data_IF_945377008410
#
_entry.id   IF_945377008410
#
_cell.length_a   1.000
_cell.length_b   1.000
_cell.length_c   1.000
_cell.angle_alpha   90.00
_cell.angle_beta   90.00
_cell.angle_gamma   90.00
#
_symmetry.space_group_name_H-M   'P 1'
#
loop_
_entity.id
_entity.type
_entity.pdbx_description
1 polymer ?
#
# COMPACT_ATOMS: atom_id res chain seq x y z
N UNK A 1 31.29 16.72 27.99
CA UNK A 1 32.91 16.33 28.33
C UNK A 1 33.14 14.96 27.48
N UNK A 2 33.84 15.57 25.73
CA UNK A 2 34.14 14.50 24.88
C UNK A 2 34.68 12.96 25.53
N UNK A 3 34.16 12.27 25.33
CA UNK A 3 34.44 10.84 25.06
C UNK A 3 33.95 10.27 23.64
N UNK A 4 35.29 9.89 22.63
CA UNK A 4 35.74 9.08 21.31
C UNK A 4 35.35 7.99 21.82
N UNK A 5 34.71 6.92 21.08
CA UNK A 5 35.08 5.76 20.87
C UNK A 5 35.42 4.87 19.67
N UNK A 6 36.49 4.86 19.60
CA UNK A 6 37.46 3.91 18.39
C UNK A 6 37.78 2.82 19.28
N UNK A 7 37.69 1.81 18.34
CA UNK A 7 38.70 0.60 18.33
C UNK A 7 37.94 -0.57 19.83
N UNK A 8 37.53 -1.72 19.28
CA UNK A 8 38.81 -2.95 18.93
C UNK A 8 38.06 -4.19 18.31
N UNK A 9 38.25 -4.81 17.75
CA UNK A 9 38.05 -5.93 16.72
C UNK A 9 37.46 -7.63 17.64
N UNK A 10 37.32 -8.09 16.58
CA UNK A 10 37.23 -9.66 16.29
C UNK A 10 36.65 -10.28 15.33
N UNK A 11 37.49 -10.73 14.57
CA UNK A 11 37.17 -11.70 13.35
C UNK A 11 36.47 -11.73 12.10
N UNK A 12 37.35 -11.45 11.34
CA UNK A 12 37.31 -11.90 9.85
C UNK A 12 37.41 -13.55 10.08
N UNK A 13 36.64 -14.40 9.71
CA UNK A 13 36.25 -16.06 9.32
C UNK A 13 36.52 -15.75 7.68
N UNK A 14 37.38 -16.63 7.28
CA UNK A 14 37.35 -17.13 5.55
C UNK A 14 36.10 -17.73 5.25
N UNK A 15 35.26 -17.36 4.67
CA UNK A 15 34.05 -18.37 3.22
C UNK A 15 34.56 -18.67 2.29
N UNK A 16 36.01 -18.93 2.17
CA UNK A 16 36.67 -19.41 1.09
C UNK A 16 37.02 -21.17 0.80
N UNK A 17 36.38 -22.21 0.90
CA UNK A 17 36.69 -23.49 0.51
C UNK A 17 35.03 -23.77 0.32
N UNK A 18 35.24 -24.56 -0.60
CA UNK A 18 34.25 -25.29 -1.92
C UNK A 18 34.19 -24.26 -3.26
N UNK A 19 35.42 -23.81 -3.98
CA UNK A 19 35.00 -23.92 -5.17
C UNK A 19 36.34 -24.19 -5.70
N UNK A 20 36.40 -24.92 -5.57
CA UNK A 20 37.99 -25.97 -6.38
C UNK A 20 38.11 -27.34 -5.96
N UNK A 21 37.41 -28.32 -6.84
CA UNK A 21 37.84 -29.38 -7.69
C UNK A 21 36.23 -30.23 -8.59
N UNK A 22 36.92 -29.74 -9.49
CA UNK A 22 36.65 -30.51 -10.58
C UNK A 22 36.92 -29.80 -12.13
N UNK A 23 37.76 -29.74 -12.46
CA UNK A 23 38.13 -29.95 -14.10
C UNK A 23 38.75 -30.70 -14.86
N UNK A 24 38.18 -30.83 -16.18
CA UNK A 24 38.77 -31.85 -16.80
C UNK A 24 38.15 -33.09 -16.98
N UNK A 25 38.03 -33.83 -18.08
CA UNK A 25 37.81 -33.75 -19.54
C UNK A 25 36.33 -34.18 -20.11
N UNK A 26 35.57 -34.10 -21.07
CA UNK A 26 36.13 -34.14 -22.68
C UNK A 26 35.02 -33.76 -23.74
N UNK A 27 35.71 -33.74 -24.97
CA UNK A 27 35.06 -33.16 -25.92
C UNK A 27 33.58 -33.74 -26.66
N UNK A 28 33.38 -32.63 -27.24
CA UNK A 28 32.58 -32.83 -28.64
C UNK A 28 30.99 -33.21 -28.11
N UNK A 29 29.88 -32.40 -29.10
CA UNK A 29 29.29 -31.86 -30.14
C UNK A 29 28.23 -31.27 -29.98
N UNK A 30 28.41 -30.37 -30.85
CA UNK A 30 26.91 -29.50 -31.66
C UNK A 30 26.05 -30.26 -31.99
N UNK A 31 24.91 -30.24 -31.51
CA UNK A 31 23.39 -30.71 -31.76
C UNK A 31 22.53 -30.01 -31.18
N UNK A 32 21.46 -29.19 -31.81
CA UNK A 32 20.61 -29.50 -31.48
C UNK A 32 19.06 -30.06 -31.89
N UNK A 33 18.16 -30.59 -31.00
CA UNK A 33 17.19 -31.07 -31.17
C UNK A 33 15.75 -30.45 -30.99
N UNK A 34 14.47 -30.30 -31.56
CA UNK A 34 13.72 -29.32 -31.74
C UNK A 34 12.75 -29.10 -30.17
N UNK A 35 12.26 -27.66 -30.65
CA UNK A 35 11.23 -27.77 -29.53
C UNK A 35 10.09 -28.21 -29.45
N UNK A 36 9.74 -29.07 -28.19
CA UNK A 36 8.58 -29.33 -27.91
C UNK A 36 7.34 -28.48 -27.27
N UNK A 37 6.65 -28.37 -28.57
CA UNK A 37 5.04 -27.92 -28.05
C UNK A 37 4.36 -28.06 -26.51
N UNK A 38 4.30 -27.30 -25.91
CA UNK A 38 4.01 -27.31 -24.71
C UNK A 38 1.94 -27.82 -25.05
N UNK A 39 1.14 -28.69 -25.22
CA UNK A 39 0.00 -28.88 -25.57
C UNK A 39 -0.75 -28.50 -24.37
N UNK A 40 -1.78 -27.58 -23.96
CA UNK A 40 -2.75 -26.79 -23.28
C UNK A 40 -3.52 -28.06 -22.30
N UNK A 41 -3.24 -28.13 -21.53
CA UNK A 41 -4.29 -28.91 -19.99
C UNK A 41 -5.44 -28.82 -20.36
N UNK A 42 -6.45 -29.69 -20.81
CA UNK A 42 -7.74 -29.91 -20.73
C UNK A 42 -8.33 -28.92 -20.05
N UNK A 43 -9.18 -28.35 -20.41
CA UNK A 43 -10.22 -27.32 -19.53
C UNK A 43 -10.66 -28.22 -18.79
N UNK A 44 -11.20 -28.05 -16.94
CA UNK A 44 -12.16 -29.01 -16.54
C UNK A 44 -13.31 -28.37 -16.70
N UNK A 45 -14.16 -29.48 -16.43
CA UNK A 45 -15.93 -29.56 -17.21
C UNK A 45 -16.72 -27.64 -16.65
N UNK A 46 -16.68 -27.12 -15.37
CA UNK A 46 -16.88 -26.46 -14.44
C UNK A 46 -16.24 -25.07 -15.19
N UNK A 47 -14.80 -25.48 -15.89
CA UNK A 47 -14.44 -23.97 -16.27
C UNK A 47 -15.02 -23.96 -17.78
N UNK A 48 -15.24 -24.77 -18.56
CA UNK A 48 -15.87 -24.95 -19.85
C UNK A 48 -17.74 -24.26 -19.81
N UNK A 49 -18.53 -25.01 -18.36
CA UNK A 49 -19.74 -24.38 -18.46
C UNK A 49 -19.63 -22.81 -17.90
N UNK A 50 -18.31 -22.37 -17.20
CA UNK A 50 -18.32 -20.81 -16.97
C UNK A 50 -18.30 -20.40 -18.27
N UNK A 51 -17.14 -20.70 -19.38
CA UNK A 51 -16.81 -20.34 -20.27
C UNK A 51 -18.29 -20.44 -21.31
N UNK A 52 -18.99 -20.65 -21.50
CA UNK A 52 -20.35 -21.62 -22.13
C UNK A 52 -21.38 -20.76 -22.14
N UNK A 53 -21.27 -20.07 -20.56
CA UNK A 53 -21.96 -19.35 -19.65
C UNK A 53 -21.84 -17.69 -20.10
N UNK A 54 -20.78 -17.68 -20.46
CA UNK A 54 -19.92 -16.14 -20.71
C UNK A 54 -20.25 -15.90 -21.92
N UNK A 55 -19.75 -16.80 -23.20
CA UNK A 55 -20.18 -17.24 -24.52
C UNK A 55 -21.84 -16.67 -24.68
N UNK A 56 -22.38 -17.96 -24.25
CA UNK A 56 -23.71 -17.28 -24.10
C UNK A 56 -24.43 -15.61 -24.11
N UNK A 57 -23.82 -15.22 -22.72
CA UNK A 57 -24.27 -14.21 -22.61
C UNK A 57 -23.37 -13.13 -23.88
N UNK A 58 -22.96 -13.00 -24.11
CA UNK A 58 -21.69 -12.25 -24.89
C UNK A 58 -23.19 -12.06 -26.08
N UNK A 59 -23.02 -13.75 -26.83
CA UNK A 59 -23.83 -13.95 -27.68
C UNK A 59 -25.13 -13.24 -27.79
N UNK A 60 -25.79 -12.88 -26.75
CA UNK A 60 -27.16 -12.62 -26.26
C UNK A 60 -27.24 -11.17 -26.50
N UNK A 61 -26.11 -10.18 -26.23
CA UNK A 61 -25.72 -9.33 -25.73
C UNK A 61 -25.37 -8.34 -27.58
N UNK A 62 -24.62 -9.32 -28.62
CA UNK A 62 -24.78 -9.28 -29.74
C UNK A 62 -25.76 -9.31 -30.68
N UNK A 63 -26.60 -10.24 -30.19
CA UNK A 63 -27.86 -10.30 -30.64
C UNK A 63 -28.97 -9.13 -30.88
N UNK A 64 -28.71 -8.52 -29.56
CA UNK A 64 -29.36 -7.58 -29.24
C UNK A 64 -29.30 -6.45 -29.78
N UNK A 65 -28.03 -6.06 -30.20
CA UNK A 65 -27.17 -5.43 -30.85
C UNK A 65 -27.12 -5.39 -32.00
N UNK A 66 -27.25 -6.20 -33.04
CA UNK A 66 -28.03 -6.46 -34.53
C UNK A 66 -29.48 -6.35 -34.52
N UNK A 67 -30.36 -6.50 -33.55
CA UNK A 67 -31.61 -6.68 -33.76
C UNK A 67 -31.92 -5.17 -33.59
N UNK A 68 -30.93 -4.16 -33.04
CA UNK A 68 -31.13 -2.70 -33.23
C UNK A 68 -30.57 -2.43 -34.41
N UNK A 69 -29.65 -2.80 -35.41
CA UNK A 69 -29.14 -2.47 -36.02
C UNK A 69 -30.30 -3.10 -37.66
N UNK A 70 -30.63 -3.88 -37.37
CA UNK A 70 -31.88 -4.44 -38.89
C UNK A 70 -33.39 -4.80 -38.56
N UNK A 71 -33.92 -3.54 -38.14
CA UNK A 71 -35.16 -2.99 -38.07
C UNK A 71 -35.58 -2.31 -39.70
N UNK A 72 -36.41 -2.96 -40.49
CA UNK A 72 -36.58 -2.40 -41.82
C UNK A 72 -37.34 -0.83 -41.61
N UNK A 73 -37.08 0.06 -42.39
CA UNK A 73 -37.49 0.91 -42.61
C UNK A 73 -38.56 1.24 -43.86
N UNK A 74 -39.68 1.25 -43.35
CA UNK A 74 -41.02 1.63 -44.38
C UNK A 74 -41.29 3.12 -44.76
N UNK A 75 -41.39 3.40 -45.93
CA UNK A 75 -41.44 4.52 -46.77
C UNK A 75 -43.02 5.22 -46.25
N UNK A 76 -42.73 6.42 -45.89
CA UNK A 76 -44.19 7.39 -45.63
C UNK A 76 -43.33 8.67 -45.11
N UNK A 77 -44.15 9.77 -46.05
CA UNK A 77 -43.78 11.22 -45.94
C UNK A 77 -43.69 11.83 -44.86
N UNK A 78 -42.54 13.53 -45.05
CA UNK A 78 -42.31 13.32 -43.78
C UNK A 78 -43.05 14.64 -42.75
N UNK A 79 -42.54 14.14 -41.81
CA UNK A 79 -42.70 15.60 -40.63
C UNK A 79 -41.10 15.29 -39.66
N UNK A 80 -40.32 16.63 -40.03
CA UNK A 80 -38.95 16.80 -39.16
C UNK A 80 -39.04 16.83 -38.07
N UNK A 81 -38.22 15.51 -37.67
CA UNK A 81 -37.87 15.26 -36.19
C UNK A 81 -36.00 14.69 -36.25
N UNK A 82 -35.30 15.69 -36.49
CA UNK A 82 -34.05 14.92 -36.39
C UNK A 82 -33.92 15.14 -35.24
N UNK A 83 -33.60 13.65 -34.98
CA UNK A 83 -32.92 12.71 -33.66
C UNK A 83 -31.60 12.97 -34.11
N UNK A 84 -30.92 14.44 -34.07
CA UNK A 84 -29.41 14.37 -33.64
C UNK A 84 -28.61 13.66 -32.48
N UNK A 85 -28.15 12.32 -32.19
CA UNK A 85 -27.38 12.19 -31.33
C UNK A 85 -26.28 12.91 -30.58
N UNK A 86 -26.36 14.18 -30.16
CA UNK A 86 -25.57 14.77 -29.85
C UNK A 86 -24.44 14.08 -28.72
N UNK A 87 -23.46 14.11 -29.04
CA UNK A 87 -22.37 13.80 -27.93
C UNK A 87 -22.35 15.35 -26.90
N UNK A 88 -22.71 14.63 -25.78
CA UNK A 88 -23.11 15.27 -24.81
C UNK A 88 -21.56 15.94 -24.17
N UNK A 89 -21.35 17.71 -24.90
CA UNK A 89 -20.42 18.15 -24.44
C UNK A 89 -20.25 18.48 -23.46
N UNK A 90 -19.41 18.19 -22.58
CA UNK A 90 -19.04 18.46 -20.90
C UNK A 90 -19.14 20.06 -21.31
N UNK A 91 -20.07 20.55 -20.35
CA UNK A 91 -19.88 21.88 -20.06
C UNK A 91 -19.20 22.40 -19.20
N UNK A 92 -17.88 23.17 -19.55
CA UNK A 92 -17.01 23.99 -18.86
C UNK A 92 -17.34 25.44 -18.26
N UNK A 93 -16.80 25.34 -17.59
CA UNK A 93 -16.26 27.53 -17.30
C UNK A 93 -15.23 27.74 -17.39
N UNK A 94 -15.58 28.63 -18.92
CA UNK A 94 -14.49 29.19 -19.68
C UNK A 94 -14.27 30.59 -19.40
N UNK A 95 -14.61 30.94 -18.17
CA UNK A 95 -14.63 32.56 -17.76
C UNK A 95 -12.98 32.48 -16.47
N UNK A 96 -12.37 33.55 -17.25
CA UNK A 96 -10.78 33.66 -16.84
C UNK A 96 -11.44 34.25 -15.14
N UNK A 97 -11.36 33.95 -14.01
CA UNK A 97 -11.67 33.92 -12.90
C UNK A 97 -10.25 33.79 -12.64
N UNK A 98 -9.80 35.17 -11.68
CA UNK A 98 -8.02 35.09 -10.93
C UNK A 98 -8.28 34.15 -10.11
N UNK A 99 -7.19 33.36 -9.46
CA UNK A 99 -6.87 32.33 -8.40
C UNK A 99 -7.72 33.24 -7.00
N UNK A 100 -8.22 32.70 -6.65
CA UNK A 100 -9.10 32.67 -5.45
C UNK A 100 -9.82 33.56 -5.62
N UNK A 101 -10.38 34.61 -6.45
CA UNK A 101 -11.49 35.46 -6.29
C UNK A 101 -12.99 34.19 -6.83
N UNK A 102 -13.86 35.05 -6.01
CA UNK A 102 -14.99 34.58 -6.09
C UNK A 102 -16.06 34.27 -7.79
N UNK A 103 -16.25 33.24 -7.82
CA UNK A 103 -16.96 33.17 -9.43
C UNK A 103 -17.83 33.91 -9.88
N UNK A 104 -17.82 34.32 -10.89
CA UNK A 104 -19.07 35.27 -11.88
C UNK A 104 -20.22 34.03 -11.65
N UNK A 105 -21.32 34.68 -10.75
CA UNK A 105 -22.53 33.93 -10.96
C UNK A 105 -23.42 34.51 -11.66
N UNK A 106 -23.40 35.92 -12.51
CA UNK A 106 -24.14 36.60 -13.22
C UNK A 106 -24.56 35.44 -14.70
N UNK A 107 -23.51 34.47 -14.90
CA UNK A 107 -23.53 34.11 -16.40
C UNK A 107 -24.45 33.06 -16.34
N UNK A 108 -24.71 32.74 -17.86
CA UNK A 108 -25.91 32.54 -17.88
C UNK A 108 -25.18 30.76 -17.67
N UNK A 109 -26.73 30.04 -16.86
CA UNK A 109 -26.60 28.75 -16.79
C UNK A 109 -26.66 27.57 -17.43
N UNK A 110 -25.58 26.49 -17.10
CA UNK A 110 -25.70 25.19 -18.03
C UNK A 110 -27.72 24.73 -18.12
N UNK A 111 -28.01 24.45 -19.34
CA UNK A 111 -29.16 23.75 -19.35
C UNK A 111 -29.25 22.56 -18.79
N UNK A 112 -27.93 21.84 -18.42
CA UNK A 112 -27.93 20.87 -17.71
C UNK A 112 -27.03 20.81 -16.46
N UNK A 113 -26.89 20.30 -15.01
CA UNK A 113 -25.77 20.37 -14.06
C UNK A 113 -24.23 20.15 -14.76
N UNK A 114 -23.86 20.53 -14.62
CA UNK A 114 -22.32 20.69 -14.84
C UNK A 114 -21.52 20.37 -13.77
N UNK A 115 -20.96 19.25 -13.10
CA UNK A 115 -19.54 19.20 -11.84
C UNK A 115 -18.77 20.43 -12.42
N UNK A 116 -17.79 19.94 -13.61
CA UNK A 116 -16.82 21.07 -13.83
C UNK A 116 -16.95 22.49 -14.19
N UNK A 117 -18.27 22.71 -14.65
CA UNK A 117 -18.99 23.77 -14.21
C UNK A 117 -18.97 24.29 -13.15
N UNK A 118 -19.63 23.59 -11.68
CA UNK A 118 -19.90 24.46 -11.18
C UNK A 118 -19.35 24.59 -9.97
N UNK A 119 -18.27 23.40 -9.67
CA UNK A 119 -17.11 23.58 -8.56
C UNK A 119 -16.21 24.45 -9.54
N UNK A 120 -15.66 24.89 -10.23
CA UNK A 120 -14.86 25.76 -10.72
C UNK A 120 -14.62 26.75 -9.71
N UNK A 121 -13.19 27.71 -9.55
CA UNK A 121 -12.95 28.57 -8.71
C UNK A 121 -13.27 28.73 -7.45
N UNK A 122 -14.72 27.63 -6.68
CA UNK A 122 -14.85 27.91 -5.67
C UNK A 122 -13.64 27.61 -4.84
N UNK A 123 -13.30 26.46 -4.99
CA UNK A 123 -12.43 25.68 -3.87
C UNK A 123 -11.20 26.72 -3.71
N UNK A 124 -10.72 26.86 -4.30
CA UNK A 124 -9.18 28.47 -4.39
C UNK A 124 -10.07 29.64 -3.32
N UNK A 125 -11.42 29.78 -3.96
CA UNK A 125 -11.74 31.45 -3.06
C UNK A 125 -11.87 30.87 -1.51
N UNK A 126 -12.51 29.69 -1.23
CA UNK A 126 -13.07 28.89 0.30
C UNK A 126 -12.19 29.35 0.68
N UNK A 127 -10.53 28.84 0.16
CA UNK A 127 -8.84 28.71 0.81
C UNK A 127 -8.84 30.23 1.28
N UNK A 128 -8.72 30.87 -0.12
CA UNK A 128 -8.38 32.31 0.16
C UNK A 128 -9.13 33.45 1.48
N UNK A 129 -10.66 32.55 1.26
CA UNK A 129 -11.55 33.47 2.73
C UNK A 129 -10.93 33.18 3.79
N UNK A 130 -10.29 32.53 3.90
CA UNK A 130 -9.78 31.14 5.50
C UNK A 130 -10.95 30.57 5.81
N UNK A 131 -12.31 30.13 4.84
CA UNK A 131 -13.46 29.37 5.61
C UNK A 131 -13.16 27.84 6.32
N UNK A 132 -12.05 27.56 6.15
CA UNK A 132 -11.48 26.30 7.05
C UNK A 132 -11.09 25.95 8.14
N UNK A 133 -10.26 27.44 8.29
CA UNK A 133 -9.89 27.74 9.42
C UNK A 133 -10.66 28.29 10.88
N UNK A 134 -10.42 27.57 11.84
CA UNK A 134 -10.88 27.69 12.95
C UNK A 134 -10.82 29.37 13.25
N UNK A 135 -10.27 30.36 12.94
CA UNK A 135 -10.54 31.67 13.15
C UNK A 135 -11.25 32.50 12.58
N UNK A 136 -12.10 31.27 11.56
CA UNK A 136 -13.01 32.14 10.62
C UNK A 136 -14.33 32.86 11.28
N UNK A 137 -14.59 33.88 11.52
CA UNK A 137 -15.76 33.95 12.14
C UNK A 137 -15.78 34.04 14.16
N UNK A 138 -14.60 33.73 14.41
CA UNK A 138 -14.67 33.19 15.75
C UNK A 138 -13.65 34.15 16.26
N UNK A 139 -13.55 34.94 17.11
CA UNK A 139 -12.33 35.10 18.02
C UNK A 139 -11.38 33.82 19.38
N UNK A 140 -10.65 33.48 18.87
CA UNK A 140 -9.79 31.82 19.36
C UNK A 140 -9.44 32.48 20.87
N UNK A 141 -9.36 33.77 21.59
CA UNK A 141 -9.26 34.53 22.57
C UNK A 141 -10.36 33.98 23.64
N UNK A 142 -11.46 33.86 23.23
CA UNK A 142 -12.61 33.69 23.90
C UNK A 142 -13.39 32.10 23.32
N UNK A 143 -13.63 31.48 24.99
CA UNK A 143 -14.02 30.60 24.82
C UNK A 143 -15.42 30.46 23.99
N UNK A 144 -15.83 29.43 22.65
CA UNK A 144 -16.92 29.39 21.73
C UNK A 144 -18.13 28.85 22.93
N UNK A 145 -19.21 29.47 22.89
CA UNK A 145 -20.27 28.43 23.62
C UNK A 145 -21.17 27.45 23.37
N UNK A 146 -20.49 27.19 21.60
CA UNK A 146 -21.09 25.79 20.85
C UNK A 146 -19.98 24.98 21.55
N UNK A 147 -18.87 25.58 21.85
CA UNK A 147 -17.69 24.52 22.11
C UNK A 147 -16.80 24.51 20.37
N UNK A 148 -16.13 23.46 21.02
CA UNK A 148 -14.91 23.27 19.80
C UNK A 148 -15.08 21.67 19.41
N UNK A 149 -14.86 21.57 18.31
CA UNK A 149 -14.53 20.22 17.59
C UNK A 149 -13.49 19.95 16.93
N UNK A 150 -12.51 19.26 17.10
CA UNK A 150 -10.97 19.41 16.69
C UNK A 150 -11.03 17.61 15.97
N UNK A 151 -10.46 17.49 14.87
CA UNK A 151 -10.33 15.67 14.19
C UNK A 151 -8.83 16.13 13.91
N UNK A 152 -8.81 15.31 13.53
CA UNK A 152 -6.88 15.07 12.66
C UNK A 152 -7.41 13.98 11.64
N UNK A 153 -7.19 14.29 9.87
CA UNK A 153 -7.18 13.84 9.12
C UNK A 153 -5.81 11.79 9.21
N UNK A 154 -6.78 10.91 9.26
CA UNK A 154 -5.93 10.11 9.03
C UNK A 154 -4.72 10.13 8.17
N UNK A 155 -3.53 10.36 8.64
CA UNK A 155 -2.44 10.82 7.66
C UNK A 155 -2.59 9.88 6.62
N UNK A 156 -2.66 10.26 5.38
CA UNK A 156 -2.53 9.14 3.95
C UNK A 156 -0.72 9.17 3.56
N UNK A 157 -0.79 7.92 3.22
CA UNK A 157 0.71 7.42 3.44
C UNK A 157 1.75 8.12 1.74
N UNK A 158 2.66 8.51 2.12
CA UNK A 158 3.20 9.11 0.90
C UNK A 158 3.70 8.09 -0.17
N UNK A 159 3.14 6.94 -0.57
CA UNK A 159 3.23 5.81 -1.17
C UNK A 159 2.73 5.90 -3.09
N UNK A 160 1.61 6.85 -3.13
CA UNK A 160 0.99 6.81 -4.34
C UNK A 160 0.04 8.10 -4.46
N UNK A 161 -0.93 7.75 -5.16
CA UNK A 161 -2.16 8.20 -5.19
C UNK A 161 -3.19 7.96 -4.60
N UNK A 162 -4.48 8.70 -4.06
CA UNK A 162 -5.07 8.53 -2.78
C UNK A 162 -6.04 7.70 -4.30
N UNK A 163 -7.03 6.61 -3.69
CA UNK A 163 -8.07 5.71 -4.10
C UNK A 163 -9.28 5.91 -3.34
N UNK A 164 -10.23 5.38 -3.66
CA UNK A 164 -11.69 5.21 -3.53
C UNK A 164 -11.93 5.20 -1.91
N UNK A 165 -11.20 4.49 -1.36
CA UNK A 165 -11.67 4.14 0.14
C UNK A 165 -10.92 5.69 0.60
N UNK A 166 -9.81 6.07 0.44
CA UNK A 166 -9.67 7.81 0.93
C UNK A 166 -10.67 8.55 0.76
N UNK A 167 -10.94 8.55 -0.37
CA UNK A 167 -12.29 9.43 -1.08
C UNK A 167 -13.29 9.14 -0.13
N UNK A 168 -14.02 7.88 -0.01
CA UNK A 168 -14.71 7.72 1.18
C UNK A 168 -15.10 7.98 2.51
N UNK A 169 -13.60 7.83 3.42
CA UNK A 169 -13.19 8.40 4.90
C UNK A 169 -13.33 9.86 4.78
N UNK A 170 -12.60 10.50 3.59
CA UNK A 170 -12.64 12.16 3.56
C UNK A 170 -13.93 12.72 3.62
N UNK A 171 -14.75 12.08 2.87
CA UNK A 171 -16.18 12.86 2.47
C UNK A 171 -16.78 12.41 3.94
N UNK A 172 -16.74 11.73 4.50
CA UNK A 172 -17.68 11.30 5.49
C UNK A 172 -16.48 11.80 6.96
N UNK A 173 -15.64 12.24 6.64
CA UNK A 173 -15.08 13.48 7.91
C UNK A 173 -15.26 14.95 7.50
N UNK A 174 -15.18 15.11 6.24
CA UNK A 174 -15.47 16.39 6.07
C UNK A 174 -17.18 16.95 5.75
N UNK A 175 -17.59 16.06 5.90
CA UNK A 175 -19.24 16.13 6.27
C UNK A 175 -19.64 16.28 7.83
N UNK A 176 -18.99 15.29 8.33
CA UNK A 176 -18.86 15.97 9.93
C UNK A 176 -18.53 17.31 10.10
N UNK A 177 -17.21 17.87 9.39
CA UNK A 177 -16.80 18.90 9.75
C UNK A 177 -17.50 20.10 9.22
N UNK A 178 -17.85 20.12 7.88
CA UNK A 178 -18.88 20.92 8.07
C UNK A 178 -20.30 21.23 8.30
N UNK A 179 -21.38 20.10 9.58
CA UNK A 179 -22.14 20.04 10.10
C UNK A 179 -21.61 20.63 10.79
N UNK A 180 -20.57 20.62 11.72
CA UNK A 180 -19.90 21.28 12.97
C UNK A 180 -19.89 22.60 12.62
N UNK A 181 -19.30 23.03 11.58
CA UNK A 181 -18.83 24.77 11.96
C UNK A 181 -20.47 25.18 11.43
N UNK A 182 -21.23 24.18 11.00
CA UNK A 182 -23.06 25.05 10.86
C UNK A 182 -23.46 24.78 11.74
N UNK A 183 -23.44 24.10 13.01
CA UNK A 183 -23.74 24.28 14.63
C UNK A 183 -23.24 25.40 14.84
N UNK A 184 -22.53 26.41 14.97
CA UNK A 184 -21.45 27.38 15.19
C UNK A 184 -20.62 26.76 15.73
N UNK A 185 -19.97 25.54 15.93
CA UNK A 185 -18.78 25.18 16.76
C UNK A 185 -17.39 25.69 15.91
N UNK A 186 -16.52 26.18 17.03
CA UNK A 186 -15.51 26.36 16.53
C UNK A 186 -14.58 24.87 15.74
N UNK A 187 -14.41 24.82 14.83
CA UNK A 187 -13.65 23.28 13.76
C UNK A 187 -12.26 23.71 13.33
N UNK A 188 -11.68 22.35 13.43
CA UNK A 188 -10.20 22.38 13.56
C UNK A 188 -10.22 21.13 12.88
N UNK A 189 -9.69 21.34 11.80
CA UNK A 189 -9.84 19.78 10.71
C UNK A 189 -8.31 19.61 9.81
N UNK A 190 -7.50 18.74 10.82
CA UNK A 190 -5.77 19.13 10.96
C UNK A 190 -5.82 18.14 9.76
N UNK A 191 -5.00 18.82 8.43
CA UNK A 191 -4.39 17.83 7.22
C UNK A 191 -2.93 17.22 7.95
N UNK A 192 -2.52 16.30 7.09
CA UNK A 192 -1.24 15.32 7.34
C UNK A 192 -0.87 14.41 6.33
N UNK A 193 0.22 13.86 6.18
CA UNK A 193 0.98 13.03 5.55
C UNK A 193 1.50 12.23 5.92
N UNK A 194 1.49 10.35 5.77
CA UNK A 194 2.44 9.66 6.47
C UNK A 194 3.58 9.65 5.94
N UNK A 195 4.62 8.86 6.58
CA UNK A 195 5.99 8.75 5.66
C UNK A 195 6.22 7.26 5.59
N UNK A 196 5.18 6.71 6.18
CA UNK A 196 5.01 5.66 5.72
C UNK A 196 5.98 4.28 6.21
N UNK A 197 7.03 4.88 6.60
CA UNK A 197 8.46 4.13 6.49
C UNK A 197 8.77 2.97 5.80
N UNK A 198 8.52 1.54 6.26
CA UNK A 198 8.62 0.52 5.23
C UNK A 198 7.89 0.87 4.29
N UNK A 199 6.87 0.94 3.76
CA UNK A 199 6.07 1.00 2.91
C UNK A 199 6.70 1.95 1.99
N UNK A 200 7.68 3.41 2.33
CA UNK A 200 7.75 4.56 1.39
C UNK A 200 9.27 3.97 0.95
N UNK A 201 9.87 3.20 1.88
CA UNK A 201 11.21 2.44 1.33
C UNK A 201 11.18 1.43 0.16
N UNK A 202 10.13 0.31 0.20
CA UNK A 202 10.02 -0.66 -1.08
C UNK A 202 8.99 0.10 -2.05
N UNK A 203 8.06 1.35 -2.05
CA UNK A 203 7.72 1.48 -3.36
C UNK A 203 8.89 2.33 -4.08
N UNK A 204 9.67 3.41 -3.31
CA UNK A 204 11.33 4.11 -3.95
C UNK A 204 12.06 3.30 -4.68
N UNK A 205 12.39 1.80 -3.37
CA UNK A 205 13.58 0.72 -4.09
C UNK A 205 12.88 0.02 -5.37
N UNK A 206 11.66 -0.02 -5.70
CA UNK A 206 10.89 -0.80 -6.75
C UNK A 206 11.07 -0.13 -7.84
N UNK A 207 10.55 1.44 -7.60
CA UNK A 207 10.77 2.38 -8.48
C UNK A 207 12.47 2.15 -8.90
N UNK A 208 13.16 2.95 -8.37
CA UNK A 208 14.47 2.96 -8.85
C UNK A 208 15.03 1.47 -9.38
N UNK A 209 14.77 0.30 -8.90
CA UNK A 209 14.91 -0.52 -9.87
C UNK A 209 14.52 -0.74 -10.88
N UNK A 210 13.50 -0.40 -11.18
CA UNK A 210 12.50 -0.47 -12.69
C UNK A 210 13.05 0.87 -13.42
N UNK A 211 13.57 1.86 -13.27
CA UNK A 211 13.99 3.17 -14.19
C UNK A 211 15.35 3.42 -13.77
N UNK A 212 16.09 2.70 -13.11
CA UNK A 212 17.13 2.79 -13.18
C UNK A 212 18.36 1.32 -12.89
N UNK A 213 17.90 0.79 -12.97
CA UNK A 213 18.70 -0.75 -12.12
C UNK A 213 19.33 -0.99 -11.28
N UNK A 214 19.24 -0.26 -10.50
CA UNK A 214 20.05 0.29 -9.24
C UNK A 214 19.05 -0.16 -7.92
N UNK A 215 19.76 -0.59 -6.67
CA UNK A 215 19.22 -1.31 -5.56
C UNK A 215 19.61 0.03 -4.44
N UNK A 216 18.54 0.17 -3.41
CA UNK A 216 19.38 1.12 -2.52
C UNK A 216 20.77 1.02 -1.65
N UNK A 217 21.12 0.06 -1.85
CA UNK A 217 23.23 -0.57 -1.58
C UNK A 217 23.83 0.10 -2.86
N UNK A 218 23.44 0.90 -3.53
CA UNK A 218 24.05 1.13 -4.67
C UNK A 218 24.52 2.82 -4.51
N UNK A 219 23.60 3.39 -4.15
CA UNK A 219 23.32 5.10 -3.59
C UNK A 219 23.91 5.07 -2.38
N UNK A 220 24.10 4.34 -1.89
CA UNK A 220 24.36 4.95 -0.23
C UNK A 220 23.38 5.44 1.06
N UNK A 221 23.04 5.77 1.59
CA UNK A 221 22.56 5.77 3.08
C UNK A 221 21.87 7.09 2.79
N UNK A 222 22.48 8.57 2.45
CA UNK A 222 22.12 9.96 2.30
C UNK A 222 22.30 10.06 0.77
N UNK A 223 22.31 9.47 -0.15
CA UNK A 223 21.81 9.97 -1.28
C UNK A 223 20.63 8.77 -1.49
N UNK A 224 20.12 7.83 -0.68
CA UNK A 224 19.15 6.92 -0.92
C UNK A 224 17.89 8.27 -0.10
N UNK A 225 18.21 8.41 1.18
CA UNK A 225 17.13 9.53 1.78
C UNK A 225 16.93 10.49 0.64
N UNK A 226 18.09 11.26 0.15
CA UNK A 226 17.16 12.22 -0.79
C UNK A 226 16.60 11.95 -1.77
N UNK A 227 16.82 10.41 -2.28
CA UNK A 227 15.77 10.11 -3.38
C UNK A 227 14.04 9.90 -3.05
N UNK A 228 14.10 9.14 -1.35
CA UNK A 228 13.04 9.58 -0.65
C UNK A 228 12.42 10.59 -0.50
N UNK A 229 12.94 11.81 -0.16
CA UNK A 229 12.63 13.35 0.38
C UNK A 229 11.82 13.79 -1.01
N UNK A 230 13.19 13.57 -2.58
CA UNK A 230 12.37 14.06 -3.83
C UNK A 230 11.01 13.12 -4.12
N UNK A 231 11.05 11.89 -3.95
CA UNK A 231 9.55 10.88 -3.60
C UNK A 231 8.34 11.72 -3.33
N UNK A 232 9.10 12.35 -2.16
CA UNK A 232 7.88 12.69 -1.04
C UNK A 232 6.91 14.33 -1.48
N UNK A 233 8.17 14.87 -1.90
CA UNK A 233 7.65 16.45 -3.14
C UNK A 233 6.61 15.80 -4.10
N UNK A 234 7.27 14.89 -5.10
CA UNK A 234 6.35 14.18 -6.12
C UNK A 234 4.88 13.83 -5.79
N UNK A 235 5.38 13.00 -4.63
CA UNK A 235 3.46 12.47 -4.37
C UNK A 235 3.08 13.07 -3.21
N UNK A 236 3.37 13.79 -2.63
CA UNK A 236 2.50 14.57 -1.54
C UNK A 236 2.00 15.92 -1.45
N UNK A 237 2.51 16.29 -3.31
CA UNK A 237 1.39 17.89 -3.80
C UNK A 237 0.61 17.03 -4.41
N UNK A 238 0.83 15.57 -5.24
CA UNK A 238 -0.63 15.11 -5.50
C UNK A 238 -1.51 14.78 -4.52
N UNK A 239 -1.24 14.03 -3.31
CA UNK A 239 -1.87 13.86 -2.30
C UNK A 239 -2.73 14.51 -1.90
N UNK A 240 -2.31 15.60 -1.77
CA UNK A 240 -3.23 17.02 -1.23
C UNK A 240 -3.74 17.92 -2.50
N UNK A 241 -3.38 17.91 -3.34
CA UNK A 241 -4.08 18.27 -4.59
C UNK A 241 -5.49 17.25 -4.59
N UNK A 242 -5.43 16.34 -4.70
CA UNK A 242 -6.59 15.04 -4.90
C UNK A 242 -7.54 15.38 -3.75
N UNK A 243 -7.06 15.47 -2.30
CA UNK A 243 -7.98 16.11 -1.27
C UNK A 243 -8.80 17.60 -1.35
N UNK A 244 -7.80 18.19 -1.98
CA UNK A 244 -8.53 19.62 -2.48
C UNK A 244 -9.77 19.93 -3.48
N UNK A 245 -9.72 18.53 -4.45
CA UNK A 245 -9.98 18.32 -5.79
C UNK A 245 -11.32 17.74 -4.85
N UNK A 246 -11.61 16.85 -4.02
CA UNK A 246 -12.58 16.21 -3.65
C UNK A 246 -13.23 17.47 -2.55
N UNK A 247 -12.75 18.75 -2.38
CA UNK A 247 -13.36 19.74 -1.84
C UNK A 247 -13.20 19.46 -0.04
N UNK A 248 -12.49 19.08 0.32
CA UNK A 248 -12.03 18.97 1.56
C UNK A 248 -11.77 20.36 2.60
N UNK A 249 -12.62 20.14 3.76
CA UNK A 249 -12.70 21.31 4.33
C UNK A 249 -11.28 21.58 5.20
N UNK A 250 -10.44 21.44 4.70
CA UNK A 250 -8.91 21.34 5.68
C UNK A 250 -8.15 22.58 6.11
N UNK A 251 -8.01 22.67 7.25
CA UNK A 251 -7.15 23.57 7.49
C UNK A 251 -5.44 23.78 6.86
N UNK A 252 -5.08 23.68 5.47
CA UNK A 252 -4.16 23.92 4.95
C UNK A 252 -2.76 24.44 5.68
N UNK A 253 -3.12 25.55 6.58
CA UNK A 253 -1.67 26.41 6.79
C UNK A 253 -1.23 24.73 8.00
N UNK A 254 -1.85 23.98 8.43
CA UNK A 254 -1.60 23.29 9.76
C UNK A 254 -1.20 22.11 8.91
N UNK A 255 -0.94 21.97 7.39
CA UNK A 255 -0.74 20.61 7.12
C UNK A 255 0.83 20.38 7.51
N UNK A 256 0.72 19.00 8.03
CA UNK A 256 2.21 18.43 8.38
C UNK A 256 2.85 16.65 7.94
N UNK A 257 3.81 16.95 7.75
CA UNK A 257 4.51 15.64 7.64
C UNK A 257 5.55 15.45 8.70
N UNK A 258 4.70 13.79 8.68
CA UNK A 258 5.17 12.74 10.71
C UNK A 258 6.86 12.81 10.46
N UNK A 259 7.85 13.29 9.57
CA UNK A 259 9.15 13.38 9.56
C UNK A 259 9.39 15.29 9.68
N UNK A 260 8.67 16.43 10.22
CA UNK A 260 8.93 17.15 9.90
C UNK A 260 9.13 17.45 11.30
N UNK A 261 9.93 18.79 12.10
CA UNK A 261 10.63 19.30 13.38
C UNK A 261 9.24 18.78 14.27
N UNK A 262 8.40 19.26 14.21
CA UNK A 262 7.38 19.41 15.36
C UNK A 262 6.80 17.95 15.52
N UNK A 263 6.44 17.20 14.93
CA UNK A 263 6.44 15.58 15.08
C UNK A 263 7.80 14.56 15.36
N UNK A 264 8.59 15.27 15.04
CA UNK A 264 9.88 14.36 15.27
C UNK A 264 10.20 14.68 16.78
N UNK A 265 10.17 15.80 17.46
CA UNK A 265 10.31 16.11 18.44
C UNK A 265 9.47 15.51 19.21
N UNK A 266 7.66 15.81 18.82
CA UNK A 266 6.82 14.61 19.64
C UNK A 266 7.33 13.03 20.12
N UNK A 267 7.47 12.57 18.71
CA UNK A 267 7.91 10.98 18.72
C UNK A 267 9.41 10.85 20.13
N UNK A 268 10.41 11.87 19.93
CA UNK A 268 11.01 11.87 20.62
C UNK A 268 11.17 11.79 22.19
N UNK A 269 9.96 13.12 22.65
CA UNK A 269 9.85 13.13 24.26
C UNK A 269 8.63 11.70 24.09
N UNK A 270 7.92 11.51 23.41
CA UNK A 270 6.98 10.14 23.70
C UNK A 270 8.13 8.58 24.02
N UNK A 271 9.25 8.84 23.45
CA UNK A 271 10.16 8.07 23.60
C UNK A 271 10.80 8.03 24.74
N UNK A 272 11.13 9.54 25.21
CA UNK A 272 12.24 9.37 26.26
C UNK A 272 11.00 9.16 28.07
N UNK A 273 10.10 9.47 27.61
CA UNK A 273 9.09 9.68 28.63
C UNK A 273 8.55 7.98 28.72
N UNK A 274 8.20 7.32 27.98
CA UNK A 274 8.00 5.86 28.10
C UNK A 274 9.03 5.09 28.15
N UNK A 275 10.29 5.64 28.10
CA UNK A 275 12.24 4.74 28.61
C UNK A 275 11.79 5.27 29.87
N UNK A 276 11.93 6.41 30.51
CA UNK A 276 12.24 6.61 31.47
C UNK A 276 11.00 6.41 32.89
N UNK A 277 9.69 6.02 32.18
CA UNK A 277 8.70 5.23 33.32
C UNK A 277 8.78 3.75 33.23
N UNK A 278 9.62 3.26 32.09
CA UNK A 278 9.64 1.48 32.06
C UNK A 278 9.16 0.61 31.27
N UNK A 279 8.12 1.93 30.28
CA UNK A 279 6.92 1.01 29.23
C UNK A 279 7.82 0.56 27.95
N UNK A 280 9.13 1.17 27.84
CA UNK A 280 10.35 1.15 26.30
C UNK A 280 11.16 0.81 27.23
N UNK A 281 11.89 -0.34 27.23
CA UNK A 281 12.94 -1.42 27.39
C UNK A 281 13.59 -1.99 26.14
N UNK A 282 14.98 -2.19 26.59
CA UNK A 282 16.06 -2.95 25.72
C UNK A 282 16.06 -4.65 26.08
N UNK A 283 15.50 -5.63 25.31
CA UNK A 283 15.73 -6.95 25.52
C UNK A 283 16.31 -8.10 24.56
N UNK A 284 16.96 -9.19 24.85
CA UNK A 284 16.95 -9.78 23.51
C UNK A 284 15.86 -11.19 23.64
N UNK A 285 14.79 -10.34 22.27
CA UNK A 285 13.13 -11.72 22.50
C UNK A 285 13.57 -12.33 21.21
N UNK A 286 12.96 -13.18 21.08
CA UNK A 286 12.12 -13.53 19.55
C UNK A 286 11.41 -12.10 18.50
N UNK A 287 11.85 -12.13 17.94
CA UNK A 287 11.13 -10.80 17.00
C UNK A 287 10.68 -11.52 15.77
N UNK A 288 9.82 -11.21 14.99
CA UNK A 288 9.32 -11.42 13.48
C UNK A 288 10.22 -11.13 12.26
N UNK A 289 11.22 -11.69 11.97
CA UNK A 289 12.94 -11.08 10.99
C UNK A 289 12.27 -10.80 9.62
N UNK A 290 12.08 -9.60 8.78
CA UNK A 290 12.17 -10.66 7.35
C UNK A 290 13.01 -10.30 6.76
N UNK A 291 13.33 -11.27 6.33
CA UNK A 291 14.66 -11.78 5.69
C UNK A 291 15.02 -10.79 4.13
N UNK A 292 13.89 -10.36 3.47
CA UNK A 292 13.92 -9.63 2.23
C UNK A 292 14.34 -7.86 2.72
N UNK A 293 13.35 -7.09 3.69
CA UNK A 293 13.79 -5.80 4.38
C UNK A 293 14.69 -5.65 5.02
N UNK A 294 15.82 -7.26 5.53
CA UNK A 294 16.76 -7.02 6.77
C UNK A 294 16.11 -6.27 7.80
N UNK A 295 15.15 -6.14 8.47
CA UNK A 295 14.38 -5.81 9.13
C UNK A 295 13.74 -6.42 10.29
N UNK A 296 13.53 -6.26 11.79
CA UNK A 296 12.38 -6.81 12.81
C UNK A 296 11.00 -5.94 12.13
N UNK A 297 9.67 -6.57 12.37
CA UNK A 297 8.59 -6.37 12.26
C UNK A 297 7.83 -6.61 13.09
N UNK A 298 6.51 -6.15 13.26
CA UNK A 298 5.84 -6.20 14.45
C UNK A 298 4.72 -7.50 13.97
N UNK A 299 4.04 -7.67 14.96
CA UNK A 299 2.84 -9.08 15.04
C UNK A 299 2.10 -8.50 13.46
N UNK A 300 1.61 -7.45 14.19
CA UNK A 300 0.16 -6.88 13.60
C UNK A 300 0.71 -6.42 11.72
N UNK A 301 1.93 -6.83 11.74
CA UNK A 301 2.70 -6.47 10.12
C UNK A 301 2.85 -7.80 9.64
N UNK A 302 2.23 -8.73 10.17
CA UNK A 302 2.46 -10.58 9.66
C UNK A 302 1.67 -10.83 9.59
N UNK A 303 1.10 -11.56 7.80
CA UNK A 303 0.12 -12.01 7.61
C UNK A 303 0.13 -13.40 7.47
N UNK A 304 -0.81 -14.22 8.09
CA UNK A 304 -0.64 -15.20 8.15
C UNK A 304 -1.50 -16.13 6.97
N UNK A 305 -0.63 -16.92 6.03
CA UNK A 305 -1.16 -18.07 5.12
C UNK A 305 -1.30 -19.45 5.76
N UNK A 306 -2.26 -19.78 5.50
CA UNK A 306 -3.05 -21.07 5.88
C UNK A 306 -2.75 -22.16 4.49
N UNK A 307 -1.91 -23.14 4.52
CA UNK A 307 -1.82 -23.94 3.85
C UNK A 307 -2.33 -25.22 4.19
N UNK A 308 -2.66 -25.74 3.18
CA UNK A 308 -3.67 -27.39 3.39
C UNK A 308 -2.66 -28.02 2.85
N UNK A 309 -1.75 -28.33 2.63
CA UNK A 309 -0.22 -29.31 1.89
C UNK A 309 0.07 -28.94 1.28
N UNK A 310 1.40 -29.66 0.32
CA UNK A 310 2.39 -29.36 0.10
C UNK A 310 2.11 -28.48 -1.49
N UNK A 311 2.68 -26.93 -1.09
CA UNK A 311 2.75 -25.99 -1.48
C UNK A 311 4.38 -25.09 -1.97
N UNK A 312 4.57 -24.89 -3.32
CA UNK A 312 5.65 -24.41 -4.04
C UNK A 312 4.99 -22.94 -3.72
N UNK A 313 5.54 -22.28 -2.90
CA UNK A 313 5.44 -20.66 -3.12
C UNK A 313 6.84 -19.73 -3.53
N UNK A 314 6.24 -18.77 -4.24
CA UNK A 314 7.54 -17.99 -4.44
C UNK A 314 8.03 -16.94 -2.98
N UNK A 315 9.17 -17.14 -2.74
CA UNK A 315 9.71 -16.01 -1.97
C UNK A 315 10.36 -15.00 -2.37
N UNK A 316 10.02 -14.10 -1.80
CA UNK A 316 11.25 -12.58 -2.53
C UNK A 316 12.61 -12.90 -1.91
N UNK A 317 13.36 -12.95 -2.93
CA UNK A 317 15.17 -12.89 -3.11
C UNK A 317 15.46 -14.21 -3.44
N UNK A 318 14.75 -15.18 -3.73
CA UNK A 318 14.92 -16.95 -3.94
C UNK A 318 14.20 -16.79 -5.29
N UNK A 319 15.53 -17.55 -6.09
CA UNK A 319 15.17 -17.37 -8.06
C UNK A 319 14.32 -18.15 -8.22
N UNK A 320 14.22 -19.40 -7.67
CA UNK A 320 12.86 -20.69 -7.45
C UNK A 320 12.02 -20.88 -6.43
N UNK A 321 10.98 -20.93 -6.51
CA UNK A 321 9.82 -21.28 -5.76
C UNK A 321 10.72 -22.05 -4.80
N UNK A 322 9.75 -21.72 -2.94
CA UNK A 322 10.00 -22.29 -2.08
C UNK A 322 9.03 -23.49 -1.55
N UNK A 323 9.62 -24.56 -1.35
CA UNK A 323 8.17 -25.81 -0.79
C UNK A 323 7.78 -25.28 0.70
N UNK A 324 6.72 -25.46 0.55
CA UNK A 324 6.22 -25.10 2.27
C UNK A 324 4.62 -26.62 2.33
N UNK A 325 4.71 -26.49 3.56
CA UNK A 325 3.11 -27.36 4.28
C UNK A 325 3.33 -28.73 3.82
N UNK A 326 4.86 -28.84 4.37
CA UNK A 326 5.15 -30.62 3.89
C UNK A 326 5.26 -30.86 5.77
N UNK A 327 5.10 -32.09 6.13
CA UNK A 327 5.57 -32.37 7.58
C UNK A 327 6.61 -33.64 6.93
N UNK A 328 7.49 -33.62 7.44
CA UNK A 328 9.00 -33.79 7.75
C UNK A 328 8.81 -34.69 9.15
N UNK A 329 8.96 -36.34 9.11
CA UNK A 329 9.31 -37.04 9.93
C UNK A 329 10.45 -37.25 10.26
N UNK A 330 11.45 -37.21 11.41
CA UNK A 330 12.50 -37.98 11.22
C UNK A 330 13.44 -38.42 13.08
N UNK A 331 14.18 -39.01 12.91
CA UNK A 331 14.50 -39.93 14.35
C UNK A 331 15.54 -39.06 15.19
N UNK A 332 15.66 -39.11 16.08
CA UNK A 332 16.60 -38.83 17.05
C UNK A 332 16.39 -40.23 18.10
N UNK A 333 18.03 -40.87 17.92
CA UNK A 333 18.67 -41.92 18.34
C UNK A 333 18.68 -41.27 20.01
N UNK A 334 18.16 -42.10 20.87
CA UNK A 334 18.39 -42.27 22.38
C UNK A 334 19.78 -42.63 22.77
N UNK A 335 20.30 -41.71 23.69
CA UNK A 335 22.00 -41.95 24.23
C UNK A 335 21.06 -43.52 25.07
N UNK A 336 22.04 -44.65 24.91
CA UNK A 336 22.68 -45.44 25.30
C UNK A 336 21.66 -46.89 25.28
N UNK A 337 20.73 -46.66 24.51
CA UNK A 337 19.80 -47.12 23.42
C UNK A 337 19.85 -47.07 22.12
N UNK A 338 19.42 -48.19 21.49
CA UNK A 338 19.04 -48.32 19.72
C UNK A 338 17.35 -48.09 19.85
N UNK A 339 17.03 -47.47 20.53
CA UNK A 339 15.61 -46.41 20.60
C UNK A 339 15.83 -45.35 19.72
N UNK A 340 15.01 -44.72 19.19
CA UNK A 340 14.45 -43.67 18.25
C UNK A 340 13.44 -43.26 18.60
N UNK A 341 13.33 -41.73 18.76
CA UNK A 341 12.28 -40.97 19.29
C UNK A 341 11.94 -40.47 17.76
N UNK A 342 10.69 -40.28 17.40
CA UNK A 342 10.50 -39.64 16.11
C UNK A 342 9.76 -38.76 16.67
N UNK A 343 10.60 -37.49 15.71
CA UNK A 343 10.04 -36.05 15.72
C UNK A 343 9.19 -35.66 14.02
N UNK A 344 7.74 -34.94 14.24
CA UNK A 344 7.69 -34.28 13.06
C UNK A 344 7.61 -32.98 13.32
N UNK A 345 8.18 -32.07 12.18
CA UNK A 345 8.29 -30.73 11.63
C UNK A 345 8.08 -30.25 10.47
N UNK A 346 7.53 -29.10 9.89
CA UNK A 346 7.65 -28.62 8.88
C UNK A 346 8.83 -27.86 8.39
N UNK A 347 9.71 -27.82 9.13
CA UNK A 347 10.90 -26.70 9.22
C UNK A 347 11.94 -27.56 9.39
N UNK A 348 12.47 -28.37 8.78
CA UNK A 348 13.54 -29.75 8.99
C UNK A 348 14.78 -28.95 8.48
N UNK A 349 15.33 -27.38 8.10
CA UNK A 349 16.30 -26.82 8.54
C UNK A 349 16.66 -26.11 10.57
N UNK A 350 15.46 -26.41 10.63
CA UNK A 350 15.68 -26.19 12.20
C UNK A 350 16.13 -27.28 13.30
N UNK A 351 16.04 -28.29 12.48
CA UNK A 351 16.62 -29.37 13.50
C UNK A 351 17.81 -29.88 13.91
N UNK A 352 18.93 -28.38 13.50
CA UNK A 352 20.62 -27.94 13.34
C UNK A 352 20.39 -27.51 14.97
N UNK A 353 19.63 -26.63 15.10
CA UNK A 353 19.27 -25.62 16.15
C UNK A 353 18.18 -26.21 17.30
N UNK A 354 17.83 -27.58 17.44
CA UNK A 354 16.97 -28.31 18.61
C UNK A 354 18.00 -28.52 19.64
N UNK A 355 17.42 -28.13 20.97
CA UNK A 355 18.21 -28.16 22.40
C UNK A 355 17.52 -29.40 22.91
N UNK A 356 16.23 -30.02 22.63
CA UNK A 356 15.63 -30.52 23.69
C UNK A 356 14.27 -30.64 23.07
N UNK A 357 13.57 -32.45 22.97
CA UNK A 357 12.65 -32.85 22.84
C UNK A 357 11.87 -32.87 23.62
N UNK A 358 10.59 -32.18 23.47
CA UNK A 358 9.03 -32.03 24.43
C UNK A 358 8.49 -33.13 24.44
N UNK A 359 7.99 -33.85 25.14
CA UNK A 359 6.47 -34.63 24.91
C UNK A 359 5.65 -34.10 25.96
N UNK A 360 4.85 -34.44 25.93
CA UNK A 360 3.60 -33.78 26.42
C UNK A 360 3.81 -34.91 28.06
N UNK A 361 3.53 -34.70 29.75
CA UNK A 361 3.94 -35.24 30.92
C UNK A 361 2.88 -36.10 30.76
N UNK A 362 1.89 -36.36 30.69
CA UNK A 362 0.59 -37.44 30.25
C UNK A 362 0.83 -38.54 29.38
N UNK A 363 1.47 -38.38 28.04
CA UNK A 363 1.44 -39.09 27.31
C UNK A 363 1.92 -40.39 27.58
N UNK A 364 1.23 -41.44 27.38
CA UNK A 364 1.82 -43.07 28.34
C UNK A 364 2.99 -43.98 27.28
N UNK A 365 3.14 -43.16 26.04
CA UNK A 365 3.88 -43.84 25.52
C UNK A 365 5.56 -43.14 25.73
N UNK A 366 5.31 -42.31 26.32
CA UNK A 366 7.11 -41.89 26.76
C UNK A 366 6.94 -41.70 28.26
N UNK A 367 5.92 -42.36 29.62
CA UNK A 367 6.09 -42.09 30.28
C UNK A 367 7.40 -42.41 31.81
N UNK A 368 7.51 -40.93 32.50
CA UNK A 368 8.57 -40.94 33.43
C UNK A 368 7.86 -41.83 34.80
#
# INVERSE_FOLDING_TARGET
GMFSFESVHQRSGSWNSWREKKIMTEEQKDVSPPLAEEGEKPKTAKQLEKEAKKAAKMAKFNEKKAKKETAPKKEGEPKEKSKKVEEKKVVTYDIDTPIGEKKNIEVEMPAAYSPMFVEAAWYEWWKKQGFFKPEYGTDLSKPNPKGNFVMVIPPPNVTGSLHLGHALTNSLEDAICRWHRMKGRTVLWVPGCDHAGIATQVVVEKKLKREEGKSRHDYGREAFIKKIYEWKEEKGGRIYHQLERLGSSLDWDRACFTMDEGPKEAVKEAFVRLHDDGTIYRSNRLVNWSCTLKSAISDIEVDKKELTGRTELPVPGYKEKVEFGVLVSFAYKVEGSDEKIIVATTRIETMLGDTAVAVHPQDERFGY
#
